data_IF_549728745563
#
_entry.id   IF_549728745563
#
_cell.length_a   1.000
_cell.length_b   1.000
_cell.length_c   1.000
_cell.angle_alpha   90.00
_cell.angle_beta   90.00
_cell.angle_gamma   90.00
#
_symmetry.space_group_name_H-M   'P 1'
#
loop_
_entity.id
_entity.type
_entity.pdbx_description
1 polymer ?
#
# COMPACT_ATOMS: atom_id res chain seq x y z
N UNK A 1 -6.95 -11.06 0.15
CA UNK A 1 -5.78 -11.76 0.86
C UNK A 1 -4.56 -10.42 0.49
N UNK A 2 -3.61 -10.14 1.82
CA UNK A 2 -2.43 -9.41 1.90
C UNK A 2 -1.73 -10.31 1.41
N UNK A 3 -1.39 -10.72 0.33
CA UNK A 3 -0.17 -10.80 -0.25
C UNK A 3 1.24 -9.94 0.06
N UNK A 4 2.18 -10.32 0.28
CA UNK A 4 3.32 -9.27 0.70
C UNK A 4 3.92 -8.33 -0.64
N UNK A 5 3.33 -9.33 -1.76
CA UNK A 5 3.54 -9.17 -3.36
C UNK A 5 2.89 -7.64 -3.95
N UNK A 6 1.72 -7.82 -3.50
CA UNK A 6 0.56 -6.67 -2.98
C UNK A 6 0.93 -5.15 -2.99
N UNK A 7 1.82 -5.64 -1.79
CA UNK A 7 2.41 -4.34 -0.99
C UNK A 7 3.43 -3.13 -1.80
N UNK A 8 4.40 -4.35 -1.79
CA UNK A 8 5.74 -4.37 -2.79
C UNK A 8 5.28 -3.86 -3.92
N UNK A 9 4.01 -4.13 -4.98
CA UNK A 9 3.82 -3.78 -6.06
C UNK A 9 3.26 -2.18 -5.60
N UNK A 10 2.38 -2.01 -4.94
CA UNK A 10 2.00 -0.70 -4.57
C UNK A 10 2.74 0.81 -4.13
N UNK A 11 4.05 -0.13 -3.60
CA UNK A 11 4.91 0.52 -2.79
C UNK A 11 5.75 0.98 -4.26
N UNK A 12 5.91 0.40 -5.18
CA UNK A 12 7.04 0.67 -6.47
C UNK A 12 5.57 1.49 -7.31
N UNK A 13 4.49 1.32 -7.00
CA UNK A 13 3.55 2.24 -7.90
C UNK A 13 3.67 3.64 -7.11
N UNK A 14 3.79 3.82 -6.24
CA UNK A 14 4.04 5.35 -5.32
C UNK A 14 5.16 6.08 -5.84
N UNK A 15 6.39 5.24 -6.32
CA UNK A 15 7.54 5.97 -6.36
C UNK A 15 7.72 6.39 -7.91
N UNK A 16 6.71 5.50 -8.93
CA UNK A 16 6.68 5.89 -10.12
C UNK A 16 5.53 6.98 -9.97
N UNK A 17 4.56 7.45 -9.29
CA UNK A 17 3.83 8.82 -9.49
C UNK A 17 4.46 9.91 -8.79
N UNK A 18 5.81 9.67 -7.87
CA UNK A 18 6.80 11.05 -7.31
C UNK A 18 8.06 10.53 -8.22
N UNK A 19 8.68 9.83 -8.60
CA UNK A 19 9.63 10.32 -9.71
C UNK A 19 9.48 10.82 -11.11
N UNK A 20 8.51 9.95 -12.05
CA UNK A 20 7.93 10.01 -13.52
C UNK A 20 6.88 10.81 -13.50
N UNK A 21 6.07 11.01 -12.75
CA UNK A 21 4.84 12.07 -12.86
C UNK A 21 4.50 12.90 -11.88
N UNK A 22 5.91 13.07 -11.12
CA UNK A 22 6.52 14.52 -10.44
C UNK A 22 5.35 15.25 -9.69
N UNK A 23 4.52 14.07 -9.36
CA UNK A 23 2.87 14.37 -8.23
C UNK A 23 2.98 13.90 -7.54
N UNK A 24 3.96 14.40 -6.04
CA UNK A 24 4.45 13.72 -4.69
C UNK A 24 2.85 13.78 -3.80
N UNK A 25 2.15 14.86 -4.33
CA UNK A 25 0.96 15.13 -3.26
C UNK A 25 0.49 13.29 -3.78
N UNK A 26 -0.22 12.95 -4.89
CA UNK A 26 -0.78 11.96 -4.83
C UNK A 26 -0.03 10.90 -5.09
N UNK A 27 1.37 10.51 -5.12
CA UNK A 27 2.22 9.58 -4.46
C UNK A 27 1.60 9.01 -3.11
N UNK A 28 2.14 10.34 -2.19
CA UNK A 28 1.93 10.05 -1.06
C UNK A 28 0.62 9.93 -0.08
N UNK A 29 -0.66 10.36 -0.53
CA UNK A 29 -1.69 10.07 -0.57
C UNK A 29 -1.85 8.56 -1.20
N UNK A 30 -1.59 8.13 -2.24
CA UNK A 30 -1.76 6.89 -2.85
C UNK A 30 -1.31 5.31 -1.83
N UNK A 31 0.23 6.24 -1.69
CA UNK A 31 0.86 4.97 -0.40
C UNK A 31 0.67 4.83 0.31
N UNK A 32 -0.42 5.68 1.50
CA UNK A 32 -0.71 6.19 2.95
C UNK A 32 -1.92 5.14 2.83
N UNK A 33 -3.02 5.48 1.32
CA UNK A 33 -3.98 4.24 1.47
C UNK A 33 -3.31 3.16 1.59
N UNK A 34 -2.96 2.76 0.62
CA UNK A 34 -2.36 1.20 -0.17
C UNK A 34 -1.76 0.55 1.81
N UNK A 35 -1.13 1.77 2.15
CA UNK A 35 -1.10 0.75 3.38
C UNK A 35 -1.90 0.56 4.53
N UNK A 36 -2.55 1.86 4.90
CA UNK A 36 -3.97 1.71 5.34
C UNK A 36 -4.57 0.43 5.19
N UNK A 37 -4.78 0.43 4.27
CA UNK A 37 -5.73 -0.90 3.38
C UNK A 37 -4.76 -2.14 4.01
N UNK A 38 -3.84 -2.34 3.51
CA UNK A 38 -2.99 -3.28 4.42
C UNK A 38 -2.67 -3.69 5.67
N UNK A 39 -2.84 -2.93 6.74
CA UNK A 39 -3.05 -2.96 7.56
C UNK A 39 -4.21 -3.17 8.20
N UNK A 40 -5.22 -2.79 7.66
CA UNK A 40 -6.64 -3.13 8.21
C UNK A 40 -7.05 -4.77 8.13
N UNK A 41 -6.11 -5.01 6.70
CA UNK A 41 -6.32 -6.18 5.99
C UNK A 41 -5.52 -7.54 7.28
N UNK A 42 -4.02 -6.89 7.28
CA UNK A 42 -3.25 -7.79 8.19
C UNK A 42 -4.24 -7.80 9.70
N UNK A 43 -4.57 -6.51 10.33
CA UNK A 43 -5.90 -7.15 11.41
C UNK A 43 -6.66 -8.24 11.56
N UNK A 44 -7.32 -8.14 9.92
CA UNK A 44 -8.45 -8.81 9.76
C UNK A 44 -7.82 -10.60 9.78
N UNK A 45 -6.99 -10.71 9.37
CA UNK A 45 -5.86 -12.00 9.36
C UNK A 45 -5.77 -12.54 10.53
N UNK A 46 -4.98 -11.84 11.13
CA UNK A 46 -4.43 -12.24 13.07
C UNK A 46 -5.97 -12.52 13.57
N UNK A 47 -7.17 -11.59 13.20
CA UNK A 47 -8.35 -12.33 14.19
C UNK A 47 -8.88 -14.39 13.62
N UNK A 48 -8.62 -14.20 12.09
CA UNK A 48 -8.84 -15.60 12.07
C UNK A 48 -8.07 -16.95 11.96
N UNK A 49 -6.87 -16.39 12.67
CA UNK A 49 -5.52 -17.55 13.49
C UNK A 49 -5.66 -17.84 14.79
N UNK A 50 -6.76 -17.15 15.53
CA UNK A 50 -7.16 -17.83 16.93
C UNK A 50 -8.50 -18.90 16.87
#
# INVERSE_FOLDING_TARGET
>A
PTHPIRLGLALNFSVFYFEILNAPDRACHFAKHAFDDAIAELDSLNEDSY
#
